data_IF_024283538594
#
_entry.id   IF_024283538594
#
_cell.length_a   1.000
_cell.length_b   1.000
_cell.length_c   1.000
_cell.angle_alpha   90.00
_cell.angle_beta   90.00
_cell.angle_gamma   90.00
#
_symmetry.space_group_name_H-M   'P 1'
#
loop_
_entity.id
_entity.type
_entity.pdbx_description
1 polymer ?
#
# COMPACT_ATOMS: atom_id res chain seq x y z
N UNK A 1 -54.20 14.79 -29.66
CA UNK A 1 -53.65 14.31 -28.53
C UNK A 1 -52.25 14.52 -29.48
N UNK A 2 -52.31 14.51 -30.27
CA UNK A 2 -50.87 14.66 -31.02
C UNK A 2 -49.76 16.17 -30.61
N UNK A 3 -50.23 17.25 -30.30
CA UNK A 3 -50.17 18.33 -29.38
C UNK A 3 -49.72 17.99 -28.12
N UNK A 4 -50.19 17.18 -27.26
CA UNK A 4 -49.69 16.94 -25.79
C UNK A 4 -48.54 15.76 -26.17
N UNK A 5 -48.25 15.31 -27.50
CA UNK A 5 -46.78 14.45 -27.36
C UNK A 5 -45.77 14.76 -27.69
N UNK A 6 -46.02 15.92 -28.43
CA UNK A 6 -45.19 17.34 -29.10
C UNK A 6 -44.54 18.41 -27.93
N UNK A 7 -45.23 18.16 -27.15
CA UNK A 7 -44.94 19.14 -25.61
C UNK A 7 -44.12 18.47 -24.81
N UNK A 8 -43.99 16.62 -24.51
CA UNK A 8 -43.56 16.12 -23.92
C UNK A 8 -42.29 15.69 -24.31
N UNK A 9 -42.51 15.71 -25.94
CA UNK A 9 -41.04 15.36 -26.13
C UNK A 9 -40.10 16.54 -26.28
N UNK A 10 -40.22 17.79 -26.00
CA UNK A 10 -39.40 19.28 -26.18
C UNK A 10 -39.23 19.22 -24.82
N UNK A 11 -39.87 19.03 -23.66
CA UNK A 11 -39.46 18.49 -22.35
C UNK A 11 -37.96 17.91 -22.03
N UNK A 12 -37.83 17.09 -22.83
CA UNK A 12 -36.50 15.87 -23.07
C UNK A 12 -35.35 16.09 -23.56
N UNK A 13 -35.44 17.40 -24.48
CA UNK A 13 -34.45 17.78 -24.86
C UNK A 13 -33.89 19.38 -24.29
N UNK A 14 -34.58 19.72 -23.55
CA UNK A 14 -33.83 20.84 -22.29
C UNK A 14 -33.42 20.23 -21.17
N UNK A 15 -33.59 19.04 -20.78
CA UNK A 15 -32.81 18.65 -19.46
C UNK A 15 -31.31 18.25 -19.59
N UNK A 16 -30.61 18.52 -20.86
CA UNK A 16 -28.90 18.22 -20.81
C UNK A 16 -28.44 19.36 -20.55
N UNK A 17 -29.13 20.43 -19.57
CA UNK A 17 -28.46 21.58 -19.52
C UNK A 17 -27.65 21.07 -18.12
N UNK A 18 -26.82 20.33 -17.94
CA UNK A 18 -25.60 19.55 -16.78
C UNK A 18 -24.64 21.22 -17.16
N UNK A 19 -24.93 22.03 -15.99
CA UNK A 19 -24.02 22.74 -15.86
C UNK A 19 -23.40 22.42 -14.79
N UNK A 20 -22.11 21.68 -15.24
CA UNK A 20 -21.33 20.81 -14.72
C UNK A 20 -20.13 21.76 -14.30
N UNK A 21 -20.33 22.65 -13.66
CA UNK A 21 -19.25 22.94 -12.75
C UNK A 21 -18.38 22.42 -12.61
N UNK A 22 -17.45 22.05 -13.54
CA UNK A 22 -16.09 21.36 -13.64
C UNK A 22 -15.20 21.92 -12.22
N UNK A 23 -15.47 21.20 -11.08
CA UNK A 23 -14.74 21.78 -9.95
C UNK A 23 -13.27 21.10 -10.41
N UNK A 24 -12.82 21.87 -11.01
CA UNK A 24 -11.09 21.34 -11.56
C UNK A 24 -10.34 20.56 -10.41
N UNK A 25 -10.73 20.31 -9.35
CA UNK A 25 -10.13 19.36 -8.29
C UNK A 25 -9.58 17.79 -9.17
N UNK A 26 -8.40 18.01 -10.15
CA UNK A 26 -8.66 17.10 -10.88
C UNK A 26 -7.70 16.13 -9.63
N UNK A 27 -8.32 14.57 -9.93
CA UNK A 27 -7.95 13.74 -8.78
C UNK A 27 -6.73 13.49 -8.81
N UNK A 28 -5.65 14.10 -7.86
CA UNK A 28 -4.37 13.25 -7.75
C UNK A 28 -4.10 12.05 -8.04
N UNK A 29 -3.03 10.92 -8.66
CA UNK A 29 -3.17 10.18 -9.15
C UNK A 29 -3.24 8.98 -7.78
N UNK A 30 -3.51 8.29 -7.38
CA UNK A 30 -3.19 7.78 -6.38
C UNK A 30 -2.73 6.62 -6.23
N UNK A 31 -1.17 6.15 -5.83
CA UNK A 31 -0.71 4.53 -5.33
C UNK A 31 -0.73 3.86 -4.51
N UNK A 32 -0.96 2.66 -4.30
CA UNK A 32 -1.43 1.71 -3.72
C UNK A 32 0.06 0.77 -2.85
N UNK A 33 0.35 0.85 -2.11
CA UNK A 33 1.61 0.40 -1.24
C UNK A 33 1.36 -0.64 -0.22
N UNK A 34 1.53 -1.74 -0.61
CA UNK A 34 1.75 -2.72 0.44
C UNK A 34 2.86 -3.17 1.41
N UNK A 35 2.86 -2.94 2.68
CA UNK A 35 4.27 -2.51 3.19
C UNK A 35 4.32 -3.12 4.57
N UNK A 36 5.01 -4.28 5.00
CA UNK A 36 5.48 -5.03 5.78
C UNK A 36 5.19 -4.17 6.96
N UNK A 37 4.85 -4.53 8.21
CA UNK A 37 4.48 -3.78 9.52
C UNK A 37 5.65 -3.25 10.50
N UNK A 38 6.97 -3.86 10.03
CA UNK A 38 7.73 -3.27 10.34
C UNK A 38 8.60 -1.98 10.01
N UNK A 39 8.20 -1.49 8.60
CA UNK A 39 8.94 -1.08 7.99
C UNK A 39 8.12 0.17 7.68
N UNK A 40 6.44 0.19 8.52
CA UNK A 40 5.83 1.59 8.12
C UNK A 40 5.87 2.71 8.94
N UNK A 41 6.80 2.80 9.78
CA UNK A 41 7.07 4.00 9.84
C UNK A 41 8.08 4.89 9.11
N UNK A 42 9.05 4.55 8.60
CA UNK A 42 10.11 5.24 7.72
C UNK A 42 9.50 5.53 6.57
N UNK A 43 8.92 4.11 5.85
CA UNK A 43 7.82 4.49 4.39
C UNK A 43 6.97 5.34 4.70
N UNK A 44 6.23 5.41 5.99
CA UNK A 44 5.10 6.34 5.77
C UNK A 44 5.73 8.66 6.01
N UNK A 45 7.33 8.17 5.82
CA UNK A 45 8.22 9.42 6.16
C UNK A 45 8.29 9.85 4.71
N UNK A 46 8.81 9.02 3.96
CA UNK A 46 9.37 8.82 2.51
C UNK A 46 8.25 8.95 1.75
N UNK A 47 7.05 8.19 2.47
CA UNK A 47 5.95 8.77 1.25
C UNK A 47 4.86 10.09 1.01
N UNK A 48 5.50 10.74 2.34
CA UNK A 48 4.92 12.01 2.64
C UNK A 48 5.89 13.17 1.57
N UNK A 49 7.07 12.54 1.80
CA UNK A 49 8.07 13.52 0.94
C UNK A 49 7.39 13.20 -0.19
N UNK A 50 7.58 12.26 -1.29
CA UNK A 50 7.09 11.85 -2.32
C UNK A 50 6.28 12.08 -3.18
N UNK A 51 4.82 12.40 -2.22
CA UNK A 51 3.36 12.84 -2.59
C UNK A 51 3.79 14.60 -2.34
N UNK A 52 4.17 14.98 -1.70
CA UNK A 52 4.62 16.48 -1.59
C UNK A 52 5.09 16.84 -3.00
N UNK A 53 6.19 16.23 -3.42
CA UNK A 53 7.45 16.27 -4.45
C UNK A 53 7.03 15.66 -5.76
N UNK A 54 5.54 14.85 -5.63
CA UNK A 54 4.89 14.30 -7.39
C UNK A 54 3.51 14.87 -7.56
N UNK A 55 2.81 15.47 -6.46
CA UNK A 55 1.23 15.51 -6.79
C UNK A 55 0.64 14.37 -6.96
N UNK A 56 0.62 13.44 -6.03
CA UNK A 56 0.18 12.36 -6.21
C UNK A 56 -0.50 12.10 -4.58
N UNK A 57 -1.13 11.01 -4.60
CA UNK A 57 -1.07 10.14 -3.10
C UNK A 57 -0.60 8.81 -2.86
N UNK A 58 -0.39 8.62 -1.45
CA UNK A 58 -0.06 6.93 -1.49
C UNK A 58 -0.84 6.67 -0.40
N UNK A 59 -1.35 6.06 -0.81
CA UNK A 59 -2.34 4.89 0.48
C UNK A 59 -1.50 3.86 0.75
N UNK A 60 -1.21 3.61 1.88
CA UNK A 60 -0.25 2.49 2.51
C UNK A 60 -1.79 1.11 3.41
N UNK A 61 -1.07 0.31 2.82
CA UNK A 61 -1.84 -1.13 3.07
C UNK A 61 -0.87 -1.73 3.89
N UNK A 62 -1.02 -1.70 5.46
CA UNK A 62 0.15 -2.50 6.17
C UNK A 62 -0.25 -3.91 7.25
N UNK A 63 0.56 -4.80 7.27
CA UNK A 63 0.37 -6.15 7.52
C UNK A 63 1.32 -7.13 7.42
N UNK A 64 1.44 -8.09 8.20
CA UNK A 64 1.85 -9.43 7.62
C UNK A 64 2.32 -9.57 6.23
N UNK A 65 3.61 -9.83 5.96
CA UNK A 65 3.80 -10.24 4.45
C UNK A 65 3.12 -10.79 3.47
N UNK A 66 2.82 -12.42 4.20
CA UNK A 66 1.65 -12.98 3.35
C UNK A 66 -0.04 -12.80 3.65
N UNK A 67 -0.37 -11.95 4.27
CA UNK A 67 -1.78 -11.79 4.13
C UNK A 67 -1.76 -10.45 2.93
N UNK A 68 -0.50 -9.40 3.02
CA UNK A 68 -0.46 -8.31 2.00
C UNK A 68 -0.54 -8.89 0.81
N UNK A 69 0.23 -10.43 0.55
CA UNK A 69 0.43 -10.60 -0.80
C UNK A 69 -0.88 -11.25 -1.24
N UNK A 70 -1.65 -11.73 -0.44
CA UNK A 70 -3.07 -12.42 -0.93
C UNK A 70 -3.88 -11.69 -0.90
N UNK A 71 -4.07 -10.02 -0.05
CA UNK A 71 -4.58 -9.01 -0.66
C UNK A 71 -4.31 -8.29 -2.28
N UNK A 72 -2.79 -8.39 -2.07
CA UNK A 72 -2.39 -7.91 -3.65
C UNK A 72 -3.13 -9.08 -4.76
N UNK A 73 -3.14 -10.22 -4.57
CA UNK A 73 -2.81 -11.24 -5.67
C UNK A 73 -4.91 -11.57 -5.63
N UNK A 74 -5.62 -10.81 -4.72
CA UNK A 74 -6.93 -10.88 -4.40
C UNK A 74 -7.55 -9.66 -5.30
N UNK A 75 -6.83 -8.56 -5.14
CA UNK A 75 -7.34 -7.32 -5.51
C UNK A 75 -6.71 -7.38 -7.43
N UNK A 76 -5.62 -7.46 -7.54
CA UNK A 76 -4.88 -7.57 -8.98
C UNK A 76 -4.57 -6.63 -8.39
N UNK A 77 -4.18 -5.30 -7.70
CA UNK A 77 -3.88 -4.00 -7.89
C UNK A 77 -2.49 -3.84 -6.49
N UNK A 78 -2.00 -2.99 -6.86
CA UNK A 78 -0.86 -2.33 -6.08
C UNK A 78 0.16 -1.86 -7.30
N UNK A 79 1.20 -0.54 -6.32
CA UNK A 79 2.27 0.04 -7.25
C UNK A 79 3.63 -0.47 -6.50
N UNK A 80 3.09 -1.13 -5.73
CA UNK A 80 4.58 -1.35 -4.22
C UNK A 80 4.30 -2.58 -3.66
N UNK A 81 4.69 -3.83 -3.81
CA UNK A 81 4.94 -4.76 -2.22
C UNK A 81 6.58 -4.72 -1.82
N UNK A 82 6.15 -4.25 -0.64
CA UNK A 82 7.40 -4.30 0.24
C UNK A 82 7.44 -5.20 1.73
N UNK A 83 7.64 -6.45 1.14
CA UNK A 83 7.83 -7.83 2.12
C UNK A 83 8.87 -7.20 3.14
N UNK A 84 8.61 -8.10 4.41
CA UNK A 84 9.08 -8.04 5.16
C UNK A 84 11.16 -9.09 5.27
N UNK A 85 10.52 -9.94 3.84
CA UNK A 85 11.97 -11.44 3.28
C UNK A 85 11.38 -11.19 1.85
N UNK A 86 12.82 -11.20 1.57
CA UNK A 86 12.92 -11.81 -0.30
C UNK A 86 12.07 -13.09 -0.48
N UNK A 87 12.01 -14.01 0.63
CA UNK A 87 11.19 -15.41 0.17
C UNK A 87 9.91 -14.88 0.05
N UNK A 88 9.18 -14.04 0.74
CA UNK A 88 7.78 -14.05 -0.06
C UNK A 88 7.57 -13.39 -1.73
N UNK A 89 8.77 -13.02 -2.30
CA UNK A 89 8.48 -12.60 -3.35
C UNK A 89 8.96 -13.83 -4.24
N UNK A 90 10.17 -14.77 -4.05
CA UNK A 90 10.32 -16.17 -4.56
C UNK A 90 9.72 -17.21 -4.46
N UNK A 91 8.50 -17.37 -3.02
CA UNK A 91 7.97 -18.34 -3.15
C UNK A 91 6.89 -18.19 -4.36
N UNK A 92 6.00 -16.56 -4.26
CA UNK A 92 5.29 -16.18 -5.28
C UNK A 92 5.65 -15.93 -6.83
N UNK A 93 6.68 -16.01 -7.23
CA UNK A 93 6.74 -15.09 -7.91
C UNK A 93 6.42 -15.61 -9.63
N UNK A 94 5.96 -17.26 -9.59
CA UNK A 94 5.05 -18.13 -10.63
C UNK A 94 4.04 -16.93 -10.75
N UNK A 95 3.45 -16.86 -9.90
CA UNK A 95 1.79 -16.05 -10.18
C UNK A 95 2.29 -14.94 -11.34
N UNK A 96 2.80 -14.02 -11.86
CA UNK A 96 3.40 -13.39 -12.59
C UNK A 96 3.15 -11.73 -12.13
N UNK A 97 2.54 -11.78 -10.75
CA UNK A 97 2.46 -10.24 -10.57
C UNK A 97 3.51 -9.26 -9.49
N UNK A 98 4.50 -10.52 -9.68
CA UNK A 98 5.94 -9.40 -8.97
C UNK A 98 6.92 -9.32 -9.69
N UNK A 99 7.02 -7.63 -10.18
CA UNK A 99 8.20 -7.76 -11.22
C UNK A 99 9.33 -7.54 -10.49
N UNK A 100 9.90 -6.27 -11.28
CA UNK A 100 11.34 -6.13 -10.51
C UNK A 100 11.74 -5.84 -9.56
N UNK A 101 12.25 -5.90 -8.42
CA UNK A 101 13.02 -5.81 -7.13
C UNK A 101 14.13 -5.43 -6.70
N UNK A 102 14.23 -4.89 -5.78
CA UNK A 102 15.55 -4.15 -5.15
C UNK A 102 15.03 -4.53 -3.65
N UNK A 103 16.84 -4.74 -3.26
CA UNK A 103 17.34 -4.29 -1.86
C UNK A 103 17.24 -3.48 -1.60
N UNK A 104 16.70 -2.97 -0.41
CA UNK A 104 16.52 -1.52 0.22
C UNK A 104 17.12 -1.71 1.53
N UNK A 105 16.70 -2.86 2.70
CA UNK A 105 17.44 -2.64 3.66
C UNK A 105 16.80 -4.26 4.37
N UNK A 106 17.38 -4.41 5.89
CA UNK A 106 17.74 -5.89 6.56
C UNK A 106 17.08 -5.28 7.93
N UNK A 107 16.38 -6.52 8.64
CA UNK A 107 15.95 -6.32 10.02
C UNK A 107 17.38 -6.69 10.95
N UNK A 108 17.77 -6.31 11.81
CA UNK A 108 19.09 -7.24 12.69
C UNK A 108 18.31 -7.55 13.76
N UNK A 109 18.09 -9.07 14.22
CA UNK A 109 17.99 -9.78 15.08
C UNK A 109 18.27 -9.18 16.39
N UNK A 110 18.04 -8.59 17.42
CA UNK A 110 18.14 -8.50 18.56
C UNK A 110 18.18 -8.78 20.09
N UNK A 111 18.45 -8.77 21.22
CA UNK A 111 18.21 -9.07 22.42
C UNK A 111 17.59 -7.87 22.56
N UNK A 112 16.75 -7.27 23.26
CA UNK A 112 16.62 -6.71 24.04
C UNK A 112 16.36 -6.81 25.61
N UNK A 113 17.67 -6.22 26.96
CA UNK A 113 17.57 -6.23 28.03
C UNK A 113 16.79 -5.22 28.82
N UNK A 114 16.50 -5.37 30.08
CA UNK A 114 16.31 -4.14 30.88
C UNK A 114 17.65 -3.42 31.13
N UNK A 115 17.65 -2.02 31.39
CA UNK A 115 19.10 -1.57 31.25
C UNK A 115 19.38 -1.94 32.88
N UNK A 116 21.55 -2.36 32.44
CA UNK A 116 22.28 -2.93 32.95
C UNK A 116 22.11 -4.76 32.86
N UNK A 117 22.33 -5.25 32.18
CA UNK A 117 21.18 -6.58 32.04
C UNK A 117 21.57 -7.86 32.93
N UNK A 118 19.95 -7.03 33.94
CA UNK A 118 20.01 -7.85 35.42
C UNK A 118 20.74 -9.61 35.62
N UNK A 119 19.49 -9.75 34.43
CA UNK A 119 19.45 -11.60 34.13
C UNK A 119 20.67 -12.49 33.11
N UNK A 120 22.04 -10.96 33.26
CA UNK A 120 23.07 -11.49 32.55
C UNK A 120 23.13 -12.55 31.08
N UNK A 121 22.16 -12.00 30.62
CA UNK A 121 21.58 -12.30 28.75
C UNK A 121 23.12 -11.88 28.30
N UNK A 122 23.91 -12.88 27.68
CA UNK A 122 25.22 -13.25 26.69
C UNK A 122 24.64 -12.25 25.46
N UNK A 123 25.13 -11.46 25.06
CA UNK A 123 25.02 -11.17 23.67
C UNK A 123 25.35 -11.16 22.41
N UNK A 124 25.18 -13.16 22.44
CA UNK A 124 24.84 -13.83 21.36
C UNK A 124 23.81 -14.35 21.24
N UNK A 125 23.35 -14.39 20.09
CA UNK A 125 21.91 -14.78 19.32
C UNK A 125 22.10 -16.34 19.45
N UNK A 126 23.54 -16.77 19.87
CA UNK A 126 23.02 -18.69 19.83
C UNK A 126 21.66 -18.82 20.85
N UNK A 127 21.52 -18.19 21.45
CA UNK A 127 20.78 -18.48 22.75
C UNK A 127 19.46 -18.88 22.06
N UNK A 128 19.09 -18.33 21.19
CA UNK A 128 17.84 -18.72 20.23
C UNK A 128 17.53 -20.33 20.08
N UNK A 129 19.13 -20.73 19.48
CA UNK A 129 19.12 -21.74 18.98
C UNK A 129 18.80 -23.18 20.38
N UNK A 130 18.99 -22.78 21.59
CA UNK A 130 19.15 -23.47 22.72
C UNK A 130 18.21 -22.60 23.63
N UNK A 131 16.75 -22.62 23.67
CA UNK A 131 16.20 -21.72 25.15
C UNK A 131 16.85 -22.63 26.48
N UNK A 132 16.87 -21.54 27.19
CA UNK A 132 17.49 -22.42 28.67
C UNK A 132 16.22 -22.39 29.38
#
# INVERSE_FOLDING_TARGET
MLKKFLLILLIFLVGCSNDSLTDESASRPELLFYVGITMVKPVSELAREFEHANNCRIKIIQGGSQDLYDSLKTSGLGDLYLPGSLSYRSRNFADGLLLDTRFVGYNQASIMVAKGNPQGFPSDLSLFSNPV
#
